data_IF_447719228810
#
_entry.id   IF_447719228810
#
_cell.length_a   1.000
_cell.length_b   1.000
_cell.length_c   1.000
_cell.angle_alpha   90.00
_cell.angle_beta   90.00
_cell.angle_gamma   90.00
#
_symmetry.space_group_name_H-M   'P 1'
#
loop_
_entity.id
_entity.type
_entity.pdbx_description
1 polymer ?
#
# COMPACT_ATOMS: atom_id res chain seq x y z
N UNK A 1 -35.92 -5.47 95.70
CA UNK A 1 -35.46 -5.10 94.54
C UNK A 1 -34.20 -5.02 93.51
N UNK A 2 -34.58 -5.68 92.44
CA UNK A 2 -34.91 -5.80 91.44
C UNK A 2 -33.96 -5.45 90.56
N UNK A 3 -33.43 -5.89 89.63
CA UNK A 3 -34.06 -7.33 88.89
C UNK A 3 -33.04 -7.53 87.34
N UNK A 4 -32.24 -8.23 87.57
CA UNK A 4 -32.02 -9.35 86.50
C UNK A 4 -32.35 -8.50 84.59
N UNK A 5 -32.17 -8.84 83.65
CA UNK A 5 -30.67 -10.06 83.18
C UNK A 5 -29.52 -10.30 82.05
N UNK A 6 -29.53 -11.33 82.33
CA UNK A 6 -27.62 -11.66 81.74
C UNK A 6 -27.82 -11.88 80.04
N UNK A 7 -26.47 -11.63 79.60
CA UNK A 7 -25.61 -12.14 78.90
C UNK A 7 -26.18 -12.72 77.47
N UNK A 8 -25.23 -12.48 76.51
CA UNK A 8 -24.88 -13.48 75.60
C UNK A 8 -23.30 -12.80 74.87
N UNK A 9 -22.58 -14.19 75.41
CA UNK A 9 -20.97 -14.31 74.62
C UNK A 9 -21.12 -14.11 73.27
N UNK A 10 -20.11 -14.21 72.27
CA UNK A 10 -18.79 -14.75 72.53
C UNK A 10 -17.85 -14.30 71.33
N UNK A 11 -16.95 -13.77 70.70
CA UNK A 11 -15.81 -14.32 70.10
C UNK A 11 -14.61 -13.31 69.73
N UNK A 12 -13.31 -14.11 69.84
CA UNK A 12 -12.01 -13.33 69.59
C UNK A 12 -11.66 -13.11 68.93
N UNK A 13 -10.64 -12.18 68.58
CA UNK A 13 -9.42 -11.89 67.41
C UNK A 13 -9.64 -12.11 66.00
N UNK A 14 -8.33 -11.51 64.64
CA UNK A 14 -7.36 -11.32 65.49
C UNK A 14 -6.66 -9.99 65.02
N UNK A 15 -5.16 -9.82 65.47
CA UNK A 15 -4.25 -8.79 65.11
C UNK A 15 -4.13 -7.87 63.43
N UNK A 16 -4.40 -6.96 63.78
CA UNK A 16 -3.73 -5.94 62.51
C UNK A 16 -2.58 -6.33 61.24
N UNK A 17 -2.90 -6.75 60.25
CA UNK A 17 -1.23 -6.19 59.07
C UNK A 17 -1.19 -5.38 58.94
N UNK A 18 0.07 -4.40 59.16
CA UNK A 18 0.69 -3.34 58.93
C UNK A 18 0.04 -2.99 57.48
N UNK A 19 -0.33 -1.30 57.57
CA UNK A 19 -0.80 -0.48 56.74
C UNK A 19 0.04 -0.56 55.18
N UNK A 20 -0.54 -1.46 54.48
CA UNK A 20 0.20 -1.01 53.00
C UNK A 20 -0.90 0.10 52.32
N UNK A 21 -0.13 1.43 52.14
CA UNK A 21 -0.19 2.65 51.46
C UNK A 21 -0.67 2.25 49.84
N UNK A 22 -2.38 3.39 49.87
CA UNK A 22 -2.67 3.04 48.80
C UNK A 22 -2.50 3.79 47.63
N UNK A 23 -0.87 3.63 47.17
CA UNK A 23 0.01 4.11 46.40
C UNK A 23 0.35 2.89 45.77
N UNK A 24 0.36 1.40 46.28
CA UNK A 24 0.58 -0.03 45.49
C UNK A 24 -0.71 -0.50 44.37
N UNK A 25 -1.90 0.37 44.56
CA UNK A 25 -3.07 -0.10 43.89
C UNK A 25 -3.07 0.62 43.06
N UNK A 26 -1.62 1.17 42.30
CA UNK A 26 -2.22 1.59 40.77
C UNK A 26 -2.42 0.94 40.01
N UNK A 27 -3.78 0.96 39.30
CA UNK A 27 -4.40 0.30 38.48
C UNK A 27 -3.26 -0.50 37.32
N UNK A 28 -3.61 -1.64 37.89
CA UNK A 28 -3.68 -2.90 37.10
C UNK A 28 -4.62 -2.73 35.65
N UNK A 29 -4.86 -1.94 34.77
CA UNK A 29 -5.91 -1.65 33.63
C UNK A 29 -5.92 -2.92 33.10
N UNK A 30 -7.13 -3.66 32.73
CA UNK A 30 -7.03 -5.00 32.04
C UNK A 30 -6.35 -4.50 30.44
N UNK A 31 -5.48 -5.49 29.84
CA UNK A 31 -5.46 -5.85 28.59
C UNK A 31 -6.75 -4.73 27.74
N UNK A 32 -7.48 -5.09 28.03
CA UNK A 32 -8.98 -4.66 27.00
C UNK A 32 -9.37 -2.88 27.57
N UNK A 33 -8.87 -2.75 28.13
CA UNK A 33 -8.88 -1.20 28.97
C UNK A 33 -7.92 -0.36 28.51
N UNK A 34 -6.84 -1.07 28.54
CA UNK A 34 -5.33 0.06 27.45
C UNK A 34 -5.77 0.10 26.13
N UNK A 35 -6.01 -1.06 25.70
CA UNK A 35 -6.29 -0.80 24.18
C UNK A 35 -7.67 -0.20 23.51
N UNK A 36 -8.65 0.29 24.67
CA UNK A 36 -9.77 1.33 24.54
C UNK A 36 -8.98 2.73 24.43
N UNK A 37 -8.07 2.97 25.80
CA UNK A 37 -7.54 4.46 25.99
C UNK A 37 -6.89 4.72 24.93
N UNK A 38 -6.15 3.74 24.73
CA UNK A 38 -4.77 3.62 23.26
C UNK A 38 -5.74 4.24 21.96
N UNK A 39 -6.37 3.18 21.82
CA UNK A 39 -7.81 3.39 20.73
C UNK A 39 -8.35 5.61 20.64
N UNK A 40 -8.99 5.61 22.34
CA UNK A 40 -9.43 7.19 22.38
C UNK A 40 -8.33 8.06 22.19
N UNK A 41 -7.09 7.93 22.10
CA UNK A 41 -5.69 8.32 22.63
C UNK A 41 -5.65 8.96 21.18
N UNK A 42 -5.49 8.15 20.38
CA UNK A 42 -4.84 7.77 18.58
C UNK A 42 -6.07 8.44 17.95
N UNK A 43 -6.94 8.62 18.80
CA UNK A 43 -8.71 9.15 17.79
C UNK A 43 -8.21 10.93 18.04
N UNK A 44 -7.97 11.19 19.35
CA UNK A 44 -7.73 12.45 19.87
C UNK A 44 -6.15 13.13 19.21
N UNK A 45 -5.40 11.95 19.00
CA UNK A 45 -4.37 12.78 17.91
C UNK A 45 -4.78 12.77 16.55
N UNK A 46 -6.09 12.03 15.97
CA UNK A 46 -6.15 13.18 14.56
C UNK A 46 -5.98 11.53 13.67
N UNK A 47 -5.69 10.50 14.28
CA UNK A 47 -5.34 9.33 13.21
C UNK A 47 -6.41 8.27 12.66
N UNK A 48 -6.48 8.06 11.58
CA UNK A 48 -7.87 7.36 11.15
C UNK A 48 -8.59 6.11 12.04
N UNK A 49 -9.66 5.99 12.05
CA UNK A 49 -10.15 4.87 13.01
C UNK A 49 -9.69 3.46 12.36
N UNK A 50 -9.24 3.31 11.07
CA UNK A 50 -9.14 1.88 10.18
C UNK A 50 -7.95 1.78 10.34
N UNK A 51 -6.94 3.12 10.46
CA UNK A 51 -5.03 2.88 10.90
C UNK A 51 -5.10 2.48 12.26
N UNK A 52 -5.85 3.07 13.28
CA UNK A 52 -5.86 2.86 14.80
C UNK A 52 -6.14 1.44 15.49
N UNK A 53 -7.00 0.70 14.65
CA UNK A 53 -7.61 -0.29 14.33
C UNK A 53 -6.79 -1.30 14.02
N UNK A 54 -6.00 -1.31 12.80
CA UNK A 54 -5.25 -2.04 12.92
C UNK A 54 -3.56 -2.21 13.44
N UNK A 55 -2.97 -0.74 13.91
CA UNK A 55 -2.27 -1.04 15.26
C UNK A 55 -2.40 -1.40 16.35
N UNK A 56 -3.61 -1.45 16.94
CA UNK A 56 -4.06 -2.07 18.13
C UNK A 56 -4.18 -3.61 18.03
N UNK A 57 -4.49 -4.30 16.78
CA UNK A 57 -4.43 -5.59 16.56
C UNK A 57 -3.32 -6.11 16.47
N UNK A 58 -2.45 -5.57 15.79
CA UNK A 58 -0.75 -5.70 15.87
C UNK A 58 -0.24 -5.72 17.05
N UNK A 59 -0.46 -4.86 18.09
CA UNK A 59 -0.02 -4.88 19.08
C UNK A 59 -0.66 -5.58 19.98
N UNK A 60 -2.09 -6.18 20.01
CA UNK A 60 -2.65 -7.32 20.81
C UNK A 60 -1.54 -8.82 20.36
N UNK A 61 -1.55 -8.75 18.72
CA UNK A 61 -0.70 -9.95 18.42
C UNK A 61 0.60 -10.29 18.92
N UNK A 62 1.31 -9.16 19.22
CA UNK A 62 2.61 -8.72 19.86
C UNK A 62 2.58 -9.14 21.41
N UNK A 63 1.60 -9.05 22.02
CA UNK A 63 1.28 -8.83 23.63
C UNK A 63 1.25 -10.67 23.69
N UNK A 64 0.19 -11.03 22.66
CA UNK A 64 0.32 -12.86 22.44
C UNK A 64 1.33 -13.44 22.80
N UNK A 65 2.39 -13.21 22.02
CA UNK A 65 3.53 -13.62 21.57
C UNK A 65 4.46 -13.38 22.62
N UNK A 66 4.98 -12.36 23.32
CA UNK A 66 5.10 -11.89 24.18
C UNK A 66 5.18 -12.65 25.93
N UNK A 67 3.94 -12.03 25.94
CA UNK A 67 3.15 -12.62 27.79
C UNK A 67 3.21 -11.46 28.52
N UNK A 68 3.27 -10.46 27.49
CA UNK A 68 3.88 -8.94 29.23
C UNK A 68 2.29 -8.37 28.97
N UNK A 69 2.47 -7.15 30.06
CA UNK A 69 1.38 -6.66 30.34
C UNK A 69 1.72 -5.53 29.54
N UNK A 70 0.46 -4.91 29.14
CA UNK A 70 1.16 -3.47 28.01
C UNK A 70 1.67 -2.61 28.46
N UNK A 71 1.31 -2.37 29.47
CA UNK A 71 1.55 -0.98 30.64
C UNK A 71 2.94 -1.27 30.93
N UNK A 72 3.44 -2.27 30.76
CA UNK A 72 5.09 -2.72 31.30
C UNK A 72 5.67 -2.94 30.11
N UNK A 73 5.33 -3.51 28.49
CA UNK A 73 5.76 -3.04 27.80
C UNK A 73 5.88 -2.03 26.35
N UNK A 74 4.86 -0.90 26.75
CA UNK A 74 4.90 0.10 25.73
C UNK A 74 4.73 1.36 26.93
N UNK A 75 4.69 1.45 28.21
CA UNK A 75 3.94 2.31 28.93
C UNK A 75 2.82 2.79 28.63
N UNK A 76 2.71 4.26 29.28
CA UNK A 76 1.39 4.63 29.67
C UNK A 76 0.84 4.94 28.14
N UNK A 77 -0.99 4.20 28.10
CA UNK A 77 -1.48 3.99 26.75
C UNK A 77 -0.91 5.85 26.34
N UNK A 78 -1.37 7.34 26.84
CA UNK A 78 -1.14 8.11 26.30
C UNK A 78 -0.15 8.60 25.38
N UNK A 79 1.00 8.31 26.62
CA UNK A 79 2.49 8.71 25.74
C UNK A 79 2.45 7.46 24.97
N UNK A 80 2.49 6.62 24.77
CA UNK A 80 2.59 5.57 24.07
C UNK A 80 1.70 6.27 22.26
N UNK A 81 0.77 6.16 22.40
CA UNK A 81 -0.24 6.95 21.34
C UNK A 81 0.58 8.40 20.73
N UNK A 82 1.20 9.46 21.98
CA UNK A 82 1.89 10.37 21.70
C UNK A 82 2.69 10.20 20.74
N UNK A 83 3.76 8.88 21.27
CA UNK A 83 4.89 8.79 20.46
C UNK A 83 4.15 7.97 18.91
N UNK A 84 3.37 7.27 18.93
CA UNK A 84 2.67 6.50 17.44
C UNK A 84 2.32 7.62 16.85
N UNK A 85 1.20 8.85 17.03
CA UNK A 85 0.64 10.08 16.42
C UNK A 85 2.15 10.95 15.90
N UNK A 86 3.06 11.25 16.54
CA UNK A 86 4.32 11.60 16.03
C UNK A 86 5.11 10.77 15.61
N UNK A 87 4.57 9.71 15.46
CA UNK A 87 5.99 9.10 13.92
C UNK A 87 4.75 8.49 12.79
N UNK A 88 3.54 8.74 13.11
CA UNK A 88 2.36 8.85 11.93
C UNK A 88 2.44 10.14 11.05
N UNK A 89 3.15 10.30 9.91
CA UNK A 89 3.33 11.19 8.96
C UNK A 89 1.86 12.08 9.37
N UNK A 90 1.71 12.94 9.47
CA UNK A 90 0.22 13.20 9.01
C UNK A 90 0.14 13.14 7.74
N UNK A 91 -1.28 12.81 7.67
CA UNK A 91 -1.76 12.65 5.79
C UNK A 91 -1.50 13.81 5.56
N UNK A 92 -0.99 14.22 4.50
CA UNK A 92 -0.55 15.80 4.16
C UNK A 92 -1.99 16.80 4.14
N UNK A 93 -2.16 17.74 5.18
CA UNK A 93 -3.01 18.45 4.94
C UNK A 93 -3.75 19.10 4.03
N UNK A 94 -4.54 18.57 3.05
CA UNK A 94 -4.47 18.59 1.26
C UNK A 94 -4.15 19.89 1.07
N UNK A 95 -2.53 20.21 0.84
CA UNK A 95 -2.12 21.60 0.33
C UNK A 95 -3.42 22.06 -0.82
N UNK A 96 -4.00 23.07 -0.06
CA UNK A 96 -5.22 23.12 -0.96
C UNK A 96 -4.74 24.09 -2.47
N UNK A 97 -3.46 24.06 -2.33
CA UNK A 97 -3.25 24.53 -3.67
C UNK A 97 -2.68 23.36 -4.93
N UNK A 98 -2.14 22.25 -4.20
CA UNK A 98 -2.04 20.75 -4.89
C UNK A 98 -3.16 20.39 -5.74
N UNK A 99 -2.81 20.08 -6.84
CA UNK A 99 -4.05 19.07 -7.41
C UNK A 99 -3.63 17.99 -7.49
N UNK A 100 -4.83 16.93 -7.76
CA UNK A 100 -4.95 15.66 -7.23
C UNK A 100 -5.67 15.23 -8.29
N UNK A 101 -5.31 13.81 -8.93
CA UNK A 101 -6.35 13.15 -9.91
C UNK A 101 -6.21 12.00 -10.27
N UNK A 102 -6.45 11.04 -10.21
CA UNK A 102 -6.50 9.39 -10.23
C UNK A 102 -6.96 9.19 -11.90
N UNK A 103 -6.34 8.07 -12.18
CA UNK A 103 -6.61 7.24 -13.72
C UNK A 103 -5.89 6.32 -13.70
N UNK A 104 -6.54 5.35 -14.61
CA UNK A 104 -5.29 3.72 -15.06
C UNK A 104 -5.78 3.89 -16.51
N UNK A 105 -4.50 3.13 -17.06
CA UNK A 105 -5.03 2.49 -18.61
C UNK A 105 -4.60 0.66 -18.02
N UNK A 106 -4.98 0.31 -19.27
CA UNK A 106 -4.05 -0.58 -19.98
C UNK A 106 -2.56 -0.88 -19.88
N UNK A 107 -2.37 -2.16 -19.53
CA UNK A 107 -0.92 -2.50 -19.32
C UNK A 107 -0.17 -2.17 -20.81
N UNK A 108 -0.42 -2.05 -21.74
CA UNK A 108 0.01 -1.18 -23.57
C UNK A 108 0.34 0.00 -23.43
N UNK A 109 -0.50 0.41 -22.64
CA UNK A 109 -0.83 2.32 -22.64
C UNK A 109 -0.60 2.75 -21.61
N UNK A 110 0.19 2.45 -20.24
CA UNK A 110 0.08 2.76 -18.89
C UNK A 110 1.61 3.66 -19.11
N UNK A 111 2.31 2.86 -19.52
CA UNK A 111 3.62 3.48 -19.97
C UNK A 111 3.62 4.45 -20.74
N UNK A 112 2.94 4.94 -21.93
CA UNK A 112 2.44 6.10 -22.56
C UNK A 112 2.31 7.32 -21.37
N UNK A 113 0.91 7.39 -21.69
CA UNK A 113 -0.11 7.96 -20.37
C UNK A 113 1.07 8.36 -19.25
N UNK A 114 1.53 7.69 -18.93
CA UNK A 114 2.81 7.84 -17.31
C UNK A 114 4.10 9.12 -18.30
N UNK A 115 4.40 8.53 -19.22
CA UNK A 115 5.31 9.80 -20.44
C UNK A 115 4.69 10.82 -20.11
N UNK A 116 3.12 10.92 -20.85
CA UNK A 116 2.93 12.24 -20.88
C UNK A 116 2.49 13.19 -20.36
N UNK A 117 1.69 12.64 -18.85
CA UNK A 117 1.35 13.13 -17.88
C UNK A 117 2.13 13.80 -17.12
N UNK A 118 3.98 12.63 -16.74
CA UNK A 118 4.94 13.08 -16.36
C UNK A 118 5.66 14.52 -17.11
N UNK A 119 5.44 14.26 -18.09
CA UNK A 119 5.85 15.33 -19.25
C UNK A 119 5.08 17.12 -18.94
N UNK A 120 4.06 16.73 -17.99
CA UNK A 120 2.94 17.79 -17.67
C UNK A 120 3.26 18.08 -16.58
N UNK A 121 3.86 17.26 -15.35
CA UNK A 121 4.13 17.73 -14.30
C UNK A 121 3.55 17.09 -13.01
N UNK A 122 2.59 15.75 -13.65
CA UNK A 122 1.96 15.21 -12.75
C UNK A 122 3.05 14.14 -12.17
N UNK A 123 2.83 14.02 -10.93
CA UNK A 123 3.73 13.19 -9.87
C UNK A 123 2.89 11.98 -9.90
N UNK A 124 3.13 10.81 -9.54
CA UNK A 124 2.54 9.01 -9.66
C UNK A 124 2.86 9.40 -7.70
N UNK A 125 2.27 9.48 -7.06
CA UNK A 125 2.44 9.51 -5.35
C UNK A 125 2.57 7.94 -4.93
N UNK A 126 1.31 6.89 -5.67
CA UNK A 126 0.82 5.73 -5.00
C UNK A 126 -0.02 5.38 -6.26
N UNK A 127 0.00 4.01 -6.33
CA UNK A 127 -1.07 3.13 -7.07
C UNK A 127 -2.04 3.02 -6.00
N UNK A 128 -3.07 2.87 -6.57
CA UNK A 128 -4.36 2.32 -5.34
C UNK A 128 -4.42 0.72 -5.84
N UNK A 129 -4.92 0.02 -4.69
CA UNK A 129 -5.40 -1.20 -4.45
C UNK A 129 -5.73 -1.94 -5.88
N UNK A 130 -6.47 -1.52 -7.00
CA UNK A 130 -6.84 -1.61 -8.35
C UNK A 130 -6.35 -1.57 -9.57
N UNK A 131 -5.12 -1.03 -9.19
CA UNK A 131 -4.13 -0.33 -10.06
C UNK A 131 -4.16 0.80 -10.85
N UNK A 132 -5.07 1.95 -10.21
CA UNK A 132 -5.19 3.36 -10.51
C UNK A 132 -3.95 4.19 -9.34
N UNK A 133 -3.20 5.03 -10.22
CA UNK A 133 -2.45 5.78 -10.53
C UNK A 133 -3.05 7.14 -9.79
N UNK A 134 -2.47 7.32 -8.28
CA UNK A 134 -2.81 8.41 -7.87
C UNK A 134 -1.84 9.35 -8.20
N UNK A 135 -2.30 10.93 -8.61
CA UNK A 135 -1.20 11.51 -9.32
C UNK A 135 -1.96 13.37 -8.36
N UNK A 136 -0.39 13.66 -8.15
CA UNK A 136 -0.39 14.75 -7.25
C UNK A 136 0.17 16.27 -8.68
N UNK A 137 -0.38 17.15 -8.37
CA UNK A 137 0.91 18.09 -8.95
C UNK A 137 0.49 20.04 -7.91
N UNK A 138 1.66 20.38 -8.10
CA UNK A 138 1.38 21.65 -7.15
C UNK A 138 1.88 22.64 -8.34
N UNK A 139 0.89 23.37 -8.72
CA UNK A 139 1.13 24.39 -9.75
C UNK A 139 2.02 25.99 -8.99
N UNK A 140 2.47 25.98 -10.53
CA UNK A 140 3.53 27.08 -9.94
C UNK A 140 5.53 26.61 -9.56
N UNK A 141 4.79 25.10 -9.31
CA UNK A 141 6.47 24.66 -8.86
C UNK A 141 6.46 22.69 -9.54
N UNK A 142 6.10 22.89 -10.59
CA UNK A 142 5.58 21.40 -11.23
C UNK A 142 7.27 20.89 -11.86
N UNK A 143 7.51 20.14 -11.61
CA UNK A 143 8.54 19.11 -12.45
C UNK A 143 8.06 18.38 -13.17
N UNK A 144 8.83 17.94 -13.77
CA UNK A 144 8.60 17.15 -15.18
C UNK A 144 9.22 15.72 -14.64
N UNK A 145 8.62 14.48 -14.61
CA UNK A 145 8.99 13.11 -14.25
C UNK A 145 8.76 11.96 -14.92
N UNK A 146 10.05 11.32 -14.98
CA UNK A 146 10.58 10.22 -15.68
C UNK A 146 9.75 9.08 -15.22
N UNK A 147 9.27 8.27 -16.00
CA UNK A 147 8.88 6.90 -15.32
C UNK A 147 9.09 5.52 -15.77
N UNK A 148 9.26 4.29 -15.14
CA UNK A 148 9.77 3.27 -15.64
C UNK A 148 8.71 2.06 -14.85
N UNK A 149 8.78 1.16 -15.71
CA UNK A 149 7.72 -0.16 -15.48
C UNK A 149 8.86 -1.51 -15.52
N UNK A 150 8.79 -2.08 -14.37
CA UNK A 150 9.67 -3.35 -14.39
C UNK A 150 8.83 -4.08 -14.01
N UNK A 151 9.31 -5.54 -14.49
CA UNK A 151 8.59 -7.02 -13.74
C UNK A 151 9.25 -7.29 -12.18
N UNK A 152 8.85 -7.02 -11.48
CA UNK A 152 9.14 -7.41 -9.52
C UNK A 152 8.75 -9.36 -9.26
N UNK A 153 8.14 -9.66 -10.13
CA UNK A 153 7.88 -10.86 -9.84
C UNK A 153 8.84 -12.02 -8.92
N UNK A 154 8.57 -12.46 -8.14
CA UNK A 154 9.38 -13.29 -6.96
C UNK A 154 10.74 -12.72 -6.63
N UNK A 155 11.93 -13.60 -6.73
CA UNK A 155 13.14 -13.11 -6.94
C UNK A 155 13.70 -12.06 -7.47
N UNK A 156 12.72 -11.32 -8.20
CA UNK A 156 13.49 -10.17 -9.29
C UNK A 156 13.45 -8.82 -8.46
N UNK A 157 12.46 -8.52 -7.75
CA UNK A 157 11.82 -7.17 -6.92
C UNK A 157 13.33 -6.68 -6.21
N UNK A 158 13.84 -7.79 -5.33
CA UNK A 158 14.51 -7.00 -4.62
C UNK A 158 15.65 -6.19 -5.75
N UNK A 159 16.25 -7.37 -6.41
CA UNK A 159 17.48 -6.83 -7.17
C UNK A 159 17.09 -5.84 -8.62
N UNK A 160 16.08 -5.23 -8.85
CA UNK A 160 15.22 -4.28 -9.28
C UNK A 160 15.38 -2.86 -9.14
N UNK A 161 15.63 -3.20 -7.84
CA UNK A 161 15.48 -1.83 -6.81
C UNK A 161 16.77 -1.41 -6.64
N UNK A 162 17.77 -2.49 -6.15
CA UNK A 162 19.30 -2.34 -6.05
C UNK A 162 19.90 -2.12 -7.35
N UNK A 163 19.43 -2.13 -8.49
CA UNK A 163 20.10 -1.54 -9.58
C UNK A 163 19.32 -0.35 -9.99
N UNK A 164 17.95 0.20 -9.46
CA UNK A 164 17.56 1.34 -10.12
C UNK A 164 17.78 2.55 -8.55
N UNK A 165 18.12 2.24 -7.60
CA UNK A 165 18.38 3.15 -6.94
C UNK A 165 19.69 4.41 -6.81
N UNK A 166 21.01 3.47 -7.40
CA UNK A 166 21.83 4.53 -7.80
C UNK A 166 21.55 5.09 -8.97
N UNK A 167 20.56 5.36 -9.81
CA UNK A 167 20.50 6.09 -11.27
C UNK A 167 19.15 6.95 -10.31
N UNK A 168 18.90 6.67 -8.82
CA UNK A 168 17.90 8.13 -8.73
C UNK A 168 16.59 7.84 -8.92
N UNK A 169 16.13 6.63 -9.45
CA UNK A 169 14.45 5.94 -9.24
C UNK A 169 14.07 5.91 -7.82
N UNK A 170 13.16 6.69 -7.97
CA UNK A 170 12.22 5.58 -6.34
C UNK A 170 10.91 5.01 -6.91
N UNK A 171 10.38 3.96 -5.91
CA UNK A 171 9.40 3.20 -6.32
C UNK A 171 8.24 4.21 -5.75
N UNK A 172 6.80 4.07 -6.57
CA UNK A 172 5.43 4.84 -6.40
C UNK A 172 4.61 3.80 -6.40
N UNK A 173 5.09 2.31 -6.47
CA UNK A 173 3.71 1.84 -6.09
C UNK A 173 3.99 0.43 -7.09
N UNK A 174 3.07 -0.62 -6.67
CA UNK A 174 3.46 -2.05 -7.06
C UNK A 174 1.71 -2.34 -7.87
N UNK A 175 1.52 -3.21 -9.23
CA UNK A 175 0.06 -3.71 -8.94
C UNK A 175 0.76 -4.71 -10.41
N UNK A 176 0.10 -6.14 -9.56
CA UNK A 176 0.38 -7.65 -9.94
C UNK A 176 1.91 -7.91 -9.75
N UNK A 177 2.36 -8.14 -11.06
CA UNK A 177 3.60 -8.41 -11.17
C UNK A 177 4.66 -7.23 -11.16
N UNK A 178 4.16 -6.30 -11.54
CA UNK A 178 5.02 -4.89 -12.14
C UNK A 178 5.29 -3.99 -10.94
N UNK A 179 6.18 -3.37 -10.92
CA UNK A 179 6.92 -2.30 -9.71
C UNK A 179 6.54 -0.74 -11.00
N UNK A 180 6.38 0.19 -10.30
CA UNK A 180 6.29 1.41 -11.17
C UNK A 180 7.62 2.18 -10.41
N UNK A 181 8.57 2.92 -10.90
CA UNK A 181 9.49 3.83 -10.44
C UNK A 181 9.27 5.22 -11.02
N UNK A 182 9.27 6.29 -10.55
CA UNK A 182 9.71 7.53 -10.62
C UNK A 182 11.10 8.40 -10.65
N UNK A 183 11.87 9.34 -11.20
CA UNK A 183 12.36 10.16 -11.30
C UNK A 183 11.81 11.25 -11.38
N UNK A 184 12.58 12.79 -11.00
CA UNK A 184 12.47 14.13 -11.21
C UNK A 184 13.16 13.89 -12.62
N UNK A 185 12.48 14.98 -13.34
CA UNK A 185 13.86 14.91 -14.93
C UNK A 185 14.76 16.14 -14.35
N UNK A 186 14.39 16.98 -13.36
CA UNK A 186 15.66 17.90 -12.72
C UNK A 186 17.11 16.95 -12.26
N UNK A 187 16.75 15.85 -12.05
CA UNK A 187 18.28 14.67 -11.85
C UNK A 187 18.73 14.35 -12.99
N UNK A 188 18.50 14.83 -14.35
CA UNK A 188 18.83 14.22 -15.55
C UNK A 188 19.35 15.63 -16.32
N UNK A 189 18.40 16.55 -15.83
CA UNK A 189 18.34 17.56 -17.05
C UNK A 189 18.88 18.51 -16.22
N UNK A 190 18.61 19.32 -15.03
CA UNK A 190 18.71 20.57 -14.50
C UNK A 190 17.87 21.52 -14.23
N UNK A 191 17.81 22.58 -13.95
CA UNK A 191 16.77 23.17 -14.05
C UNK A 191 15.69 23.15 -15.26
N UNK A 192 16.00 22.36 -16.24
CA UNK A 192 15.05 22.54 -17.97
C UNK A 192 14.06 21.29 -17.19
N UNK A 193 14.07 20.87 -16.01
CA UNK A 193 12.92 20.18 -15.75
C UNK A 193 12.01 20.74 -14.85
N UNK A 194 11.50 22.11 -15.03
CA UNK A 194 10.38 22.61 -14.44
C UNK A 194 9.37 22.76 -15.15
N UNK A 195 8.17 22.33 -14.79
CA UNK A 195 6.96 22.97 -16.26
C UNK A 195 6.28 24.39 -15.55
N UNK A 196 6.35 25.55 -16.16
CA UNK A 196 6.48 26.61 -15.82
C UNK A 196 5.18 26.78 -16.30
N UNK A 197 4.13 26.15 -17.32
CA UNK A 197 3.07 26.34 -18.01
C UNK A 197 2.16 25.27 -17.97
N UNK A 198 1.55 24.45 -17.17
CA UNK A 198 1.54 23.25 -16.67
C UNK A 198 -0.12 23.14 -17.66
N UNK A 199 -0.55 22.96 -18.56
CA UNK A 199 -1.90 22.64 -19.00
C UNK A 199 -2.94 22.20 -17.63
N UNK A 200 -4.36 22.37 -18.40
CA UNK A 200 -5.61 22.08 -17.21
C UNK A 200 -5.31 20.84 -16.79
N UNK A 201 -5.99 20.14 -15.79
CA UNK A 201 -6.30 19.00 -15.17
C UNK A 201 -7.02 18.18 -16.40
N UNK A 202 -6.88 17.18 -16.61
CA UNK A 202 -7.83 16.00 -17.38
C UNK A 202 -8.34 15.50 -16.39
N UNK A 203 -9.65 15.66 -17.80
CA UNK A 203 -11.09 14.94 -17.04
C UNK A 203 -11.20 13.99 -17.31
N UNK A 204 -10.47 13.13 -18.09
CA UNK A 204 -10.37 11.65 -18.59
C UNK A 204 -10.24 11.06 -17.05
N UNK A 205 -10.20 9.93 -17.04
CA UNK A 205 -9.64 8.64 -16.06
C UNK A 205 -9.20 7.33 -16.41
N UNK A 206 -10.04 6.82 -17.70
CA UNK A 206 -9.60 5.67 -18.21
C UNK A 206 -9.26 5.71 -19.69
N UNK A 207 -7.86 5.56 -19.93
CA UNK A 207 -6.83 5.01 -20.51
C UNK A 207 -6.45 3.80 -21.32
N UNK A 208 -7.80 3.52 -22.44
CA UNK A 208 -7.35 2.20 -22.97
C UNK A 208 -7.05 1.98 -24.38
N UNK A 209 -6.27 1.22 -24.78
CA UNK A 209 -5.44 1.20 -26.08
C UNK A 209 -6.44 0.48 -26.96
N UNK A 210 -6.23 0.33 -27.92
CA UNK A 210 -7.00 -0.92 -29.70
C UNK A 210 -7.29 -1.68 -29.13
N UNK A 211 -5.32 -2.56 -29.03
CA UNK A 211 -5.53 -3.05 -28.05
C UNK A 211 -5.75 -4.22 -26.33
N UNK A 212 -6.21 -3.32 -25.35
CA UNK A 212 -6.79 -3.63 -24.31
C UNK A 212 -8.61 -3.17 -24.82
N UNK A 213 -8.87 -3.02 -25.59
CA UNK A 213 -10.25 -3.20 -26.13
C UNK A 213 -10.37 -3.86 -26.85
N UNK A 214 -9.79 -4.48 -27.49
CA UNK A 214 -9.65 -6.02 -27.97
C UNK A 214 -9.76 -6.89 -26.73
N UNK A 215 -8.87 -7.08 -26.38
CA UNK A 215 -8.89 -7.94 -25.17
C UNK A 215 -10.00 -7.93 -24.61
N UNK A 216 -10.35 -6.86 -23.95
CA UNK A 216 -11.77 -6.40 -23.12
C UNK A 216 -12.87 -7.36 -23.81
N UNK A 217 -12.85 -6.91 -25.74
CA UNK A 217 -14.42 -7.52 -26.15
C UNK A 217 -14.27 -8.91 -25.88
N UNK A 218 -12.73 -9.73 -26.36
CA UNK A 218 -12.74 -10.97 -26.01
C UNK A 218 -13.35 -11.43 -24.91
N UNK A 219 -12.68 -11.22 -23.87
CA UNK A 219 -13.48 -11.17 -22.45
C UNK A 219 -14.81 -11.45 -22.33
N UNK A 220 -14.93 -10.29 -22.51
CA UNK A 220 -16.57 -9.96 -22.40
C UNK A 220 -17.39 -10.87 -23.41
N UNK A 221 -16.96 -11.41 -24.39
CA UNK A 221 -17.75 -12.06 -25.67
C UNK A 221 -17.83 -13.59 -24.98
N UNK A 222 -16.46 -14.07 -24.28
CA UNK A 222 -16.07 -15.33 -23.22
C UNK A 222 -16.98 -15.37 -21.99
N UNK A 223 -16.70 -14.50 -21.31
CA UNK A 223 -17.56 -14.53 -20.13
C UNK A 223 -19.06 -14.30 -20.62
N UNK A 224 -19.89 -13.39 -20.96
CA UNK A 224 -21.43 -13.62 -21.73
C UNK A 224 -21.67 -14.73 -22.62
N UNK A 225 -20.85 -15.79 -23.17
CA UNK A 225 -20.87 -16.93 -23.80
C UNK A 225 -21.31 -17.98 -22.20
N UNK A 226 -20.04 -17.50 -21.80
CA UNK A 226 -20.46 -18.69 -20.43
C UNK A 226 -21.37 -18.55 -19.85
N UNK A 227 -22.10 -17.47 -19.50
CA UNK A 227 -23.11 -16.67 -19.01
C UNK A 227 -24.20 -17.49 -19.19
N UNK A 228 -24.31 -17.41 -20.60
CA UNK A 228 -25.31 -17.68 -21.37
C UNK A 228 -25.87 -19.35 -22.06
N UNK A 229 -24.33 -19.81 -21.79
CA UNK A 229 -24.57 -21.44 -22.00
C UNK A 229 -25.30 -21.90 -20.14
N UNK A 230 -24.39 -21.31 -18.82
CA UNK A 230 -25.15 -21.46 -17.74
C UNK A 230 -26.87 -21.49 -17.67
N UNK A 231 -27.02 -20.30 -17.99
CA UNK A 231 -28.12 -20.11 -18.59
C UNK A 231 -29.51 -20.93 -19.56
N UNK A 232 -28.54 -21.54 -20.55
CA UNK A 232 -29.37 -22.20 -21.31
C UNK A 232 -29.61 -23.88 -20.61
N UNK A 233 -28.28 -23.74 -19.66
CA UNK A 233 -28.43 -25.44 -18.93
C UNK A 233 -27.61 -26.21 -19.39
N UNK A 234 -26.64 -25.31 -20.47
CA UNK A 234 -25.38 -26.15 -21.32
C UNK A 234 -24.06 -26.74 -20.22
N UNK A 235 -24.16 -25.25 -19.32
CA UNK A 235 -23.10 -25.61 -18.27
C UNK A 235 -23.73 -25.06 -16.90
N UNK A 236 -23.02 -26.44 -15.92
CA UNK A 236 -23.30 -26.47 -14.81
C UNK A 236 -22.78 -25.02 -13.90
N UNK A 237 -23.04 -24.68 -13.14
CA UNK A 237 -22.64 -23.95 -11.59
C UNK A 237 -21.00 -23.84 -11.83
N UNK A 238 -20.49 -25.38 -11.67
CA UNK A 238 -18.82 -25.34 -11.85
C UNK A 238 -18.58 -25.29 -12.81
N UNK A 239 -18.90 -25.38 -14.21
CA UNK A 239 -17.97 -25.02 -15.22
C UNK A 239 -18.82 -23.67 -15.69
N UNK A 240 -19.27 -22.90 -15.17
CA UNK A 240 -19.09 -21.39 -15.07
C UNK A 240 -18.33 -20.87 -14.24
N UNK A 241 -17.58 -21.27 -13.30
CA UNK A 241 -16.40 -20.75 -12.31
C UNK A 241 -15.38 -20.90 -13.33
N UNK A 242 -15.15 -22.39 -13.73
CA UNK A 242 -14.09 -22.90 -14.07
C UNK A 242 -13.29 -21.67 -15.62
N UNK A 243 -14.60 -21.61 -16.04
CA UNK A 243 -14.68 -20.69 -17.42
C UNK A 243 -14.22 -19.12 -16.72
N UNK A 244 -14.87 -18.71 -15.89
CA UNK A 244 -14.51 -17.30 -15.63
C UNK A 244 -13.32 -17.28 -15.59
N UNK A 245 -12.68 -18.65 -14.20
CA UNK A 245 -11.12 -18.37 -13.34
C UNK A 245 -9.82 -18.37 -14.90
N UNK A 246 -10.50 -19.61 -15.68
CA UNK A 246 -9.46 -19.86 -16.67
C UNK A 246 -9.06 -18.29 -17.48
N UNK A 247 -10.42 -17.33 -17.49
CA UNK A 247 -10.08 -16.11 -18.51
C UNK A 247 -9.63 -15.32 -17.82
N UNK A 248 -9.66 -15.21 -16.69
CA UNK A 248 -8.96 -14.15 -15.88
C UNK A 248 -7.62 -14.35 -15.21
N UNK A 249 -6.76 -16.02 -15.33
CA UNK A 249 -5.55 -16.25 -15.43
C UNK A 249 -4.95 -15.88 -16.76
N UNK A 250 -5.60 -16.75 -17.61
CA UNK A 250 -4.73 -16.45 -18.89
C UNK A 250 -4.49 -14.52 -19.37
N UNK A 251 -5.31 -13.71 -18.98
CA UNK A 251 -4.76 -12.12 -19.37
C UNK A 251 -3.26 -12.21 -18.45
N UNK A 252 -3.45 -12.46 -17.07
CA UNK A 252 -2.36 -12.10 -16.45
C UNK A 252 -0.87 -13.21 -17.28
N UNK A 253 -0.79 -14.56 -17.79
CA UNK A 253 0.32 -15.37 -18.33
C UNK A 253 0.11 -14.64 -19.57
N UNK A 254 -0.69 -14.05 -20.38
CA UNK A 254 -0.74 -13.97 -21.58
C UNK A 254 0.56 -12.45 -21.89
N UNK A 255 -0.04 -11.32 -20.98
CA UNK A 255 0.65 -10.31 -20.44
C UNK A 255 1.79 -10.12 -20.12
N UNK A 256 1.93 -11.07 -18.53
CA UNK A 256 3.68 -11.40 -18.41
C UNK A 256 4.80 -11.94 -19.88
N UNK A 257 3.82 -12.90 -20.05
CA UNK A 257 4.40 -14.07 -21.72
C UNK A 257 5.23 -13.18 -22.72
N UNK A 258 4.34 -11.95 -23.42
CA UNK A 258 4.25 -11.38 -24.31
C UNK A 258 5.96 -10.26 -23.79
N UNK A 259 6.08 -9.82 -22.83
CA UNK A 259 7.09 -9.08 -21.99
C UNK A 259 8.34 -9.55 -21.77
N UNK A 260 8.12 -10.78 -21.43
CA UNK A 260 9.21 -11.98 -21.29
C UNK A 260 10.00 -12.58 -22.09
N UNK A 261 9.26 -12.72 -23.20
CA UNK A 261 9.78 -12.79 -24.94
C UNK A 261 10.12 -11.73 -25.38
N UNK A 262 9.61 -10.37 -25.22
CA UNK A 262 10.20 -9.25 -25.93
C UNK A 262 11.50 -8.94 -25.00
N UNK A 263 11.86 -8.89 -23.36
CA UNK A 263 12.82 -8.64 -22.77
C UNK A 263 14.48 -9.58 -23.34
N UNK A 264 13.72 -11.08 -23.28
CA UNK A 264 14.43 -11.85 -23.82
C UNK A 264 15.25 -11.84 -25.36
N UNK A 265 14.32 -11.16 -26.01
CA UNK A 265 14.79 -10.25 -27.61
C UNK A 265 16.26 -9.28 -27.71
N UNK A 266 14.98 -8.28 -26.34
CA UNK A 266 15.91 -7.21 -26.17
C UNK A 266 17.51 -7.51 -25.53
N UNK A 267 17.55 -8.58 -24.63
CA UNK A 267 18.83 -8.61 -24.04
C UNK A 267 19.83 -9.98 -25.26
N UNK A 268 19.22 -10.73 -26.11
CA UNK A 268 20.18 -11.19 -26.73
C UNK A 268 20.41 -9.79 -27.82
N UNK A 269 19.44 -8.71 -28.46
CA UNK A 269 20.43 -7.70 -29.49
C UNK A 269 21.80 -6.95 -28.33
N UNK A 270 21.38 -6.72 -27.14
CA UNK A 270 22.41 -6.07 -26.23
C UNK A 270 24.01 -7.41 -25.85
N UNK A 271 23.71 -8.87 -25.93
CA UNK A 271 24.55 -9.54 -26.04
C UNK A 271 25.25 -9.40 -27.32
N UNK A 272 24.82 -9.41 -28.67
CA UNK A 272 25.67 -9.25 -29.56
C UNK A 272 26.02 -8.22 -30.07
N UNK A 273 25.58 -6.79 -29.44
CA UNK A 273 26.22 -5.45 -29.78
C UNK A 273 26.99 -5.53 -28.86
N UNK A 274 27.78 -5.71 -27.60
CA UNK A 274 28.74 -6.06 -27.09
C UNK A 274 29.51 -7.29 -27.41
N UNK A 275 29.51 -8.17 -28.05
CA UNK A 275 30.44 -9.04 -28.33
C UNK A 275 30.91 -8.72 -29.61
N UNK A 276 30.50 -7.33 -30.48
CA UNK A 276 30.88 -6.92 -31.67
C UNK A 276 31.86 -5.60 -31.30
N UNK A 277 33.24 -6.06 -30.67
CA UNK A 277 34.13 -5.02 -30.87
C UNK A 277 35.39 -5.32 -31.54
N UNK A 278 35.86 -4.13 -32.63
CA UNK A 278 36.11 -4.28 -34.23
C UNK A 278 37.49 -4.63 -34.31
N UNK A 279 37.95 -5.20 -35.15
CA UNK A 279 38.92 -6.27 -35.56
C UNK A 279 39.38 -6.46 -36.91
N UNK A 280 39.62 -4.96 -37.04
CA UNK A 280 41.18 -5.07 -38.39
C UNK A 280 41.11 -3.86 -39.20
N UNK A 281 41.70 -3.00 -38.65
CA UNK A 281 42.24 -1.70 -39.03
C UNK A 281 43.84 -2.68 -39.30
N UNK A 282 44.51 -3.03 -40.24
CA UNK A 282 45.79 -2.41 -40.79
C UNK A 282 46.55 -3.11 -41.89
N UNK A 283 47.29 -2.68 -42.25
CA UNK A 283 47.61 -1.85 -43.19
C UNK A 283 47.99 -1.24 -44.17
#
# INVERSE_FOLDING_TARGET
MAGVPPHRRHRTAPRGTPHMTDADRTHRIGPDAYFAELSAALAAAGVPAAQAGATVEDLRAHLAETGTAPEEEFGPAAEFAARLGGLAPEPDAPDTASEHWTWTADLFNDRRMLAVHGAQGWEVESLDAIGRFVCRRTPGSALRWEYRREVIAGRRGPRVLDELAPEGWEPCGEWLAYGYFKRPSAATTGPAGSVDAPPAAPHRWLFLSRRGKAVLAVWALLVGGATTAFFVGALGTAGLAIAVALTSSLSALWTSGLETAAGRERQAAARDRSSGTPGKTNP
#
